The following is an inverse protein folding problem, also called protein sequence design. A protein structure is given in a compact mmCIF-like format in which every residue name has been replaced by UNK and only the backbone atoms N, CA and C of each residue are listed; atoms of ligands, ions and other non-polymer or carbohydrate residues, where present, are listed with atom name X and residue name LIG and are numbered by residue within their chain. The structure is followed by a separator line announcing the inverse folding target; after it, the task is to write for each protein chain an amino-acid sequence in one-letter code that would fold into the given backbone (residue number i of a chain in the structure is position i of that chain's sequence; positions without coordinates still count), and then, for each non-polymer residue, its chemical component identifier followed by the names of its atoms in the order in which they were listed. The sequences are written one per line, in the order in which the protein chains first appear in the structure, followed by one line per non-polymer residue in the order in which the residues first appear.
data_IF_551940952013
#
_entry.id   IF_551940952013
#
_cell.length_a   1.000
_cell.length_b   1.000
_cell.length_c   1.000
_cell.angle_alpha   90.00
_cell.angle_beta   90.00
_cell.angle_gamma   90.00
#
_symmetry.space_group_name_H-M   'P 1'
#
loop_
_entity.id
_entity.type
_entity.pdbx_description
1 polymer ?
#
# COMPACT_ATOMS: atom_id res chain seq x y z
N UNK A 1 -5.27 5.21 9.54
CA UNK A 1 -6.41 5.70 8.76
C UNK A 1 -5.92 4.89 7.36
N UNK A 2 -4.99 5.25 6.90
CA UNK A 2 -5.04 5.17 5.37
C UNK A 2 -5.45 3.87 5.05
N UNK A 3 -4.39 2.72 5.77
CA UNK A 3 -5.10 1.59 5.28
C UNK A 3 -6.75 0.78 5.68
N UNK A 4 -7.14 1.18 6.33
CA UNK A 4 -8.64 1.14 6.99
C UNK A 4 -9.05 1.72 5.89
N UNK A 5 -9.14 2.91 5.65
CA UNK A 5 -9.62 3.66 4.53
C UNK A 5 -9.77 2.92 3.40
N UNK A 6 -8.53 2.67 2.66
CA UNK A 6 -8.52 1.97 0.97
C UNK A 6 -9.31 0.37 1.20
N UNK A 7 -9.28 -0.45 2.43
CA UNK A 7 -9.83 -1.65 2.57
C UNK A 7 -11.16 -1.30 2.43
N UNK A 8 -11.84 -0.13 3.38
CA UNK A 8 -13.01 -0.20 3.15
C UNK A 8 -13.58 0.43 1.74
N UNK A 9 -13.33 1.25 1.30
CA UNK A 9 -13.34 1.83 -0.30
C UNK A 9 -13.68 0.71 -1.15
N UNK A 10 -12.58 -0.47 -1.38
CA UNK A 10 -12.91 -2.08 -1.66
C UNK A 10 -14.47 -2.99 -1.44
N UNK A 11 -14.44 -2.76 -0.04
CA UNK A 11 -15.69 -3.44 0.51
C UNK A 11 -16.63 -2.44 -0.22
N UNK A 12 -16.70 -0.91 -0.20
CA UNK A 12 -18.14 -0.60 -0.96
C UNK A 12 -18.32 -0.88 -2.21
N UNK A 13 -17.17 -0.96 -3.16
CA UNK A 13 -17.06 -1.10 -4.31
C UNK A 13 -17.41 -2.96 -4.95
N UNK A 14 -16.89 -3.13 -3.82
CA UNK A 14 -17.26 -5.04 -4.20
C UNK A 14 -19.09 -5.38 -3.55
N UNK A 15 -19.52 -4.45 -2.78
CA UNK A 15 -20.56 -4.48 -1.92
C UNK A 15 -21.64 -3.88 -2.91
N UNK A 16 -21.29 -2.82 -3.46
CA UNK A 16 -22.22 -2.19 -4.93
C UNK A 16 -22.17 -2.91 -5.54
N UNK A 17 -21.40 -3.94 -6.43
CA UNK A 17 -21.88 -4.44 -7.58
C UNK A 17 -22.08 -6.11 -6.66
N UNK A 18 -22.64 -6.35 -5.99
CA UNK A 18 -23.34 -7.88 -5.50
C UNK A 18 -22.39 -8.46 -4.88
N UNK A 19 -20.74 -7.86 -5.11
CA UNK A 19 -19.95 -9.33 -4.61
C UNK A 19 -19.70 -9.13 -2.89
N UNK A 20 -20.01 -8.34 -2.21
CA UNK A 20 -20.33 -8.37 -1.00
C UNK A 20 -19.49 -9.75 -0.19
N UNK A 21 -19.87 -10.95 -0.39
CA UNK A 21 -19.43 -12.01 0.37
C UNK A 21 -17.88 -12.34 -0.13
N UNK A 22 -17.35 -11.56 -0.96
CA UNK A 22 -15.52 -11.82 -1.71
C UNK A 22 -15.40 -11.05 0.04
N UNK A 23 -14.32 -11.92 1.25
CA UNK A 23 -14.17 -11.17 2.32
C UNK A 23 -13.00 -11.88 2.63
N UNK A 24 -11.90 -12.61 1.76
CA UNK A 24 -10.68 -13.18 1.35
C UNK A 24 -9.54 -12.04 1.39
N UNK A 25 -8.59 -11.37 1.65
CA UNK A 25 -7.54 -11.21 1.24
C UNK A 25 -5.92 -11.78 1.49
N UNK A 26 -5.24 -11.84 0.57
CA UNK A 26 -4.33 -12.72 0.52
C UNK A 26 -3.21 -11.07 0.57
N UNK A 27 -2.03 -11.49 1.53
CA UNK A 27 -1.27 -10.92 2.26
C UNK A 27 0.17 -12.00 1.91
N UNK A 28 1.35 -11.73 1.41
CA UNK A 28 2.39 -11.92 1.29
C UNK A 28 3.13 -12.22 2.63
N UNK A 29 3.68 -12.99 2.85
CA UNK A 29 4.90 -13.14 4.38
C UNK A 29 5.67 -11.88 4.65
N UNK A 30 6.16 -11.22 3.68
CA UNK A 30 7.08 -9.80 3.60
C UNK A 30 6.45 -9.15 4.52
N UNK A 31 4.97 -8.62 4.54
CA UNK A 31 3.91 -7.81 4.71
C UNK A 31 4.36 -7.06 5.83
N UNK A 32 4.41 -5.92 6.59
CA UNK A 32 3.84 -5.15 7.65
C UNK A 32 2.81 -6.21 8.44
N UNK A 33 3.17 -6.17 9.75
CA UNK A 33 2.10 -6.17 11.12
C UNK A 33 0.82 -5.54 10.46
N UNK A 34 0.71 -4.63 9.98
CA UNK A 34 -0.41 -3.94 10.18
C UNK A 34 -1.31 -4.34 9.46
N UNK A 35 -1.12 -4.33 8.12
CA UNK A 35 -1.79 -5.12 7.10
C UNK A 35 -2.64 -6.19 7.62
N UNK A 36 -2.49 -6.98 7.88
CA UNK A 36 -3.48 -8.04 8.15
C UNK A 36 -4.16 -7.92 9.42
N UNK A 37 -3.65 -6.81 10.52
CA UNK A 37 -4.60 -6.21 11.28
C UNK A 37 -5.80 -5.00 11.06
N UNK A 38 -5.49 -4.19 9.73
CA UNK A 38 -6.51 -3.98 9.23
C UNK A 38 -6.92 -4.52 8.10
N UNK A 39 -7.01 -5.05 7.64
CA UNK A 39 -7.85 -6.27 7.21
C UNK A 39 -9.00 -7.12 7.82
N UNK A 40 -8.56 -7.32 8.85
CA UNK A 40 -9.45 -8.16 10.38
C UNK A 40 -10.15 -6.85 10.99
N UNK A 41 -9.81 -5.67 10.63
CA UNK A 41 -10.35 -4.38 11.25
C UNK A 41 -11.66 -4.33 10.64
N UNK A 42 -11.30 -4.07 9.47
CA UNK A 42 -12.16 -4.11 7.88
C UNK A 42 -13.34 -5.05 7.28
N UNK A 43 -13.19 -6.55 8.56
CA UNK A 43 -13.77 -7.74 8.55
C UNK A 43 -13.63 -8.56 7.35
N UNK A 44 -12.48 -8.47 6.82
CA UNK A 44 -11.84 -9.79 6.00
C UNK A 44 -10.86 -10.79 6.81
N UNK A 45 -10.96 -11.62 6.17
CA UNK A 45 -10.23 -13.00 6.57
C UNK A 45 -9.06 -13.21 5.80
N UNK A 46 -7.46 -13.32 6.22
CA UNK A 46 -6.55 -12.94 5.51
C UNK A 46 -5.65 -14.42 5.50
N UNK A 47 -5.30 -14.22 4.01
CA UNK A 47 -4.58 -15.47 3.67
C UNK A 47 -3.49 -15.56 3.15
N UNK A 48 -2.11 -15.63 4.09
CA UNK A 48 -0.96 -15.61 3.85
C UNK A 48 -0.50 -16.10 2.83
N UNK A 49 0.56 -15.52 1.65
CA UNK A 49 1.07 -16.32 0.68
C UNK A 49 2.70 -16.15 1.37
N UNK A 50 3.17 -17.66 0.47
CA UNK A 50 4.95 -17.71 0.80
C UNK A 50 5.47 -16.67 0.20
N UNK A 51 6.99 -16.10 0.84
CA UNK A 51 8.22 -15.74 0.03
C UNK A 51 8.78 -16.95 -0.01
N UNK A 52 9.75 -16.72 -1.26
CA UNK A 52 10.94 -17.52 -1.75
C UNK A 52 12.09 -17.43 -0.60
N UNK A 53 13.13 -18.02 -1.13
CA UNK A 53 14.48 -17.93 0.31
C UNK A 53 15.11 -16.73 -0.25
N UNK A 54 14.76 -15.97 -1.39
CA UNK A 54 15.41 -13.85 -1.83
C UNK A 54 14.48 -12.87 -1.45
N UNK A 55 13.79 -13.30 -0.13
CA UNK A 55 12.60 -12.64 -0.06
C UNK A 55 11.08 -12.24 -1.15
N UNK A 56 11.45 -12.68 -2.19
CA UNK A 56 10.30 -12.06 -3.69
C UNK A 56 9.09 -12.93 -2.45
N UNK A 57 8.12 -12.87 -3.36
CA UNK A 57 6.69 -13.69 -3.47
C UNK A 57 6.77 -14.31 -3.99
N UNK A 58 6.15 -16.51 -3.48
CA UNK A 58 5.96 -16.68 -4.22
C UNK A 58 4.80 -16.74 -5.27
N UNK A 59 5.54 -16.45 -6.21
CA UNK A 59 4.09 -16.29 -7.52
C UNK A 59 3.10 -17.60 -7.40
N UNK A 60 4.06 -18.82 -7.62
CA UNK A 60 2.94 -19.67 -7.73
C UNK A 60 2.00 -20.17 -6.63
N UNK A 61 2.35 -20.05 -4.94
CA UNK A 61 1.58 -20.06 -4.09
C UNK A 61 0.72 -19.01 -4.17
N UNK A 62 1.31 -17.84 -4.51
CA UNK A 62 0.22 -16.77 -4.95
C UNK A 62 -1.09 -17.46 -5.77
N UNK A 63 -0.25 -17.39 -7.16
CA UNK A 63 -1.43 -18.26 -7.83
C UNK A 63 -2.45 -19.03 -7.63
N UNK A 64 -2.09 -20.53 -6.93
CA UNK A 64 -2.75 -21.36 -6.50
C UNK A 64 -3.53 -21.01 -5.40
N UNK A 65 -3.14 -20.05 -4.27
CA UNK A 65 -3.90 -19.50 -3.47
C UNK A 65 -5.52 -18.55 -4.28
N UNK A 66 -4.99 -18.03 -4.89
CA UNK A 66 -5.56 -16.88 -5.75
C UNK A 66 -6.92 -17.87 -6.10
N UNK A 67 -6.46 -18.56 -7.36
CA UNK A 67 -7.61 -19.54 -7.82
C UNK A 67 -8.37 -20.54 -6.93
N UNK A 68 -7.78 -21.15 -5.97
CA UNK A 68 -8.32 -21.39 -4.42
C UNK A 68 -9.69 -20.92 -4.28
N UNK A 69 -9.44 -19.79 -3.98
CA UNK A 69 -10.50 -18.59 -3.08
C UNK A 69 -10.95 -17.52 -4.07
N UNK A 70 -10.85 -17.96 -5.49
CA UNK A 70 -11.14 -16.66 -6.82
C UNK A 70 -12.68 -16.27 -6.19
N UNK A 71 -13.50 -17.42 -5.82
CA UNK A 71 -14.77 -16.53 -5.89
C UNK A 71 -14.79 -15.94 -4.17
N UNK A 72 -14.27 -16.25 -3.33
CA UNK A 72 -14.11 -15.42 -1.81
C UNK A 72 -13.13 -14.27 -1.99
N UNK A 73 -12.50 -14.07 -2.62
CA UNK A 73 -11.14 -13.18 -2.84
C UNK A 73 -11.61 -11.63 -3.35
N UNK A 74 -11.47 -10.83 -2.33
CA UNK A 74 -11.89 -9.23 -1.93
C UNK A 74 -10.74 -9.01 -3.25
N UNK A 75 -9.36 -8.54 -2.49
CA UNK A 75 -7.79 -8.59 -3.21
C UNK A 75 -6.92 -8.92 -2.14
N UNK A 76 -5.55 -8.37 -3.05
CA UNK A 76 -4.07 -8.77 -2.59
C UNK A 76 -3.62 -7.41 -1.91
N UNK A 77 -3.33 -7.26 -0.77
CA UNK A 77 -2.83 -6.69 -0.06
C UNK A 77 -1.11 -6.67 0.18
N UNK A 78 -0.45 -5.88 -0.62
CA UNK A 78 1.03 -6.08 -0.70
C UNK A 78 1.62 -4.51 -0.32
N UNK A 79 2.69 -4.78 -0.21
CA UNK A 79 3.88 -3.50 0.40
C UNK A 79 5.18 -3.67 -0.63
N UNK A 80 5.06 -2.29 -1.34
CA UNK A 80 6.39 -2.60 -2.66
C UNK A 80 6.26 -1.01 -2.45
N UNK A 81 8.56 -1.18 -2.46
CA UNK A 81 9.37 -2.31 -2.32
C UNK A 81 8.32 -2.70 -1.03
N UNK A 82 8.89 -4.19 -0.76
CA UNK A 82 8.51 -4.85 -0.08
C UNK A 82 9.03 -4.43 1.50
N UNK A 83 8.68 -4.87 2.83
CA UNK A 83 9.18 -4.62 4.02
C UNK A 83 10.89 -4.97 4.43
N UNK A 84 11.06 -6.29 3.48
CA UNK A 84 12.82 -6.70 3.19
C UNK A 84 13.45 -5.51 2.68
N UNK A 85 12.81 -4.80 1.87
CA UNK A 85 13.56 -3.73 0.79
C UNK A 85 13.90 -4.32 -0.86
N UNK A 86 12.72 -5.70 -0.95
CA UNK A 86 12.95 -6.22 -2.14
C UNK A 86 11.96 -5.46 -3.34
N UNK A 87 12.60 -5.26 -4.65
CA UNK A 87 11.61 -4.88 -5.18
C UNK A 87 11.40 -5.68 -6.06
N UNK A 88 9.95 -6.48 -6.02
CA UNK A 88 9.40 -7.41 -6.66
C UNK A 88 9.56 -7.38 -8.28
N UNK A 89 10.52 -8.47 -8.48
CA UNK A 89 10.44 -8.25 -10.35
C UNK A 89 9.22 -8.70 -10.97
N UNK A 90 8.24 -9.07 -10.84
CA UNK A 90 6.92 -9.86 -10.80
C UNK A 90 5.58 -9.54 -10.64
N UNK A 91 6.32 -7.95 -9.91
CA UNK A 91 4.79 -7.38 -9.40
C UNK A 91 3.23 -6.84 -10.30
N UNK A 92 3.80 -7.05 -11.88
CA UNK A 92 2.60 -6.69 -12.31
C UNK A 92 2.28 -7.93 -13.05
N UNK A 93 2.92 -8.90 -13.00
CA UNK A 93 2.18 -10.54 -13.26
C UNK A 93 1.79 -10.82 -12.03
N UNK A 94 1.95 -10.66 -10.96
CA UNK A 94 1.19 -10.97 -9.72
C UNK A 94 -0.21 -9.61 -9.78
N UNK A 95 -0.53 -8.55 -9.69
CA UNK A 95 -1.29 -7.49 -10.21
C UNK A 95 -2.47 -8.16 -11.22
N UNK A 96 -1.57 -9.03 -12.40
CA UNK A 96 -2.50 -9.71 -13.24
C UNK A 96 -3.07 -10.77 -13.26
N UNK A 97 -2.72 -11.42 -11.71
CA UNK A 97 -3.04 -12.72 -11.22
C UNK A 97 -4.63 -12.55 -10.68
N UNK A 98 -4.09 -11.34 -9.34
CA UNK A 98 -5.31 -11.10 -8.92
C UNK A 98 -6.49 -10.71 -9.62
N UNK A 99 -6.41 -9.23 -10.87
CA UNK A 99 -6.94 -8.93 -11.70
C UNK A 99 -8.03 -9.97 -12.13
N UNK A 100 -6.88 -11.05 -12.75
CA UNK A 100 -8.38 -12.37 -13.11
C UNK A 100 -8.92 -13.13 -12.39
N UNK A 101 -9.02 -13.14 -11.65
CA UNK A 101 -9.91 -13.26 -10.18
C UNK A 101 -10.69 -12.86 -10.08
N UNK A 102 -10.93 -11.26 -10.66
CA UNK A 102 -11.57 -10.16 -10.44
C UNK A 102 -11.65 -9.47 -8.96
N UNK A 103 -10.66 -9.78 -8.32
CA UNK A 103 -10.20 -9.29 -7.26
C UNK A 103 -9.34 -7.64 -7.58
N UNK A 104 -9.36 -7.04 -6.18
CA UNK A 104 -8.55 -5.72 -6.17
C UNK A 104 -7.44 -5.69 -5.61
N UNK A 105 -6.29 -4.62 -6.53
CA UNK A 105 -4.63 -4.69 -5.79
C UNK A 105 -4.66 -3.72 -4.85
N UNK A 106 -4.21 -3.63 -3.31
CA UNK A 106 -3.97 -2.93 -2.75
C UNK A 106 -2.54 -2.93 -2.44
N UNK A 107 -2.25 -2.13 -2.85
CA UNK A 107 -0.41 -1.40 -2.54
C UNK A 107 -0.37 -0.86 -1.37
N UNK A 108 0.18 -1.08 -0.31
CA UNK A 108 0.82 -0.42 0.90
C UNK A 108 2.20 0.22 0.32
N UNK A 109 1.87 1.65 0.70
CA UNK A 109 3.12 2.99 -0.09
C UNK A 109 3.68 3.48 0.84
N UNK A 110 3.97 2.40 2.04
CA UNK A 110 4.68 3.06 3.39
C UNK A 110 6.05 3.42 2.84
N UNK A 111 6.78 2.59 1.50
CA UNK A 111 8.17 2.63 0.92
C UNK A 111 7.92 3.27 -0.08
N UNK A 112 7.28 4.70 -0.28
CA UNK A 112 7.07 5.45 -1.36
C UNK A 112 7.90 5.83 -2.01
N UNK A 113 9.15 6.71 -1.18
CA UNK A 113 10.77 6.66 -0.55
C UNK A 113 11.17 6.44 -1.97
N UNK A 114 11.25 4.86 -1.98
CA UNK A 114 11.85 4.13 -3.39
C UNK A 114 11.18 4.59 -4.88
N UNK A 115 10.29 4.83 -5.00
CA UNK A 115 9.16 4.94 -6.35
C UNK A 115 8.93 6.37 -6.64
N UNK A 116 9.52 7.01 -6.30
CA UNK A 116 8.67 8.67 -6.10
C UNK A 116 10.02 9.00 -7.44
N UNK A 117 9.26 9.68 -8.44
CA UNK A 117 9.95 9.89 -10.09
C UNK A 117 10.62 8.73 -10.51
N UNK A 118 10.67 7.54 -10.13
CA UNK A 118 10.58 6.30 -10.91
C UNK A 118 9.76 5.61 -11.67
N UNK A 119 8.77 5.10 -11.05
CA UNK A 119 7.71 4.48 -11.38
C UNK A 119 6.49 4.72 -10.22
N UNK A 120 5.62 4.53 -10.54
CA UNK A 120 3.91 4.68 -9.39
C UNK A 120 3.01 3.48 -9.48
N UNK A 121 2.18 3.74 -8.57
CA UNK A 121 1.20 2.38 -8.31
C UNK A 121 0.00 2.11 -9.27
N UNK A 122 -0.06 3.57 -10.08
CA UNK A 122 -1.20 3.16 -11.27
C UNK A 122 -0.08 1.77 -12.44
N UNK A 123 0.69 2.58 -12.61
CA UNK A 123 1.53 1.53 -13.85
C UNK A 123 1.77 0.47 -13.42
N UNK A 124 1.67 0.09 -12.16
CA UNK A 124 2.81 -1.31 -11.67
C UNK A 124 1.27 -2.04 -11.78
N UNK A 125 0.38 -1.33 -11.45
CA UNK A 125 -1.37 -2.04 -11.84
C UNK A 125 -2.22 -2.03 -10.60
N UNK A 126 -1.60 -1.33 -9.26
CA UNK A 126 -2.37 -1.39 -7.78
C UNK A 126 -3.88 -0.68 -8.23
N UNK A 127 -4.90 -0.90 -7.21
CA UNK A 127 -6.16 0.05 -7.76
C UNK A 127 -6.07 0.58 -6.39
N UNK A 128 -5.70 0.08 -5.07
CA UNK A 128 -5.44 1.53 -4.35
C UNK A 128 -4.07 1.58 -3.75
N UNK A 129 -3.96 2.94 -3.12
CA UNK A 129 -2.67 2.73 -2.64
C UNK A 129 -2.57 3.88 -1.41
N UNK A 130 -2.23 3.58 0.11
CA UNK A 130 -2.26 4.53 1.08
C UNK A 130 -0.74 4.94 1.14
N UNK A 131 -0.35 5.97 1.79
CA UNK A 131 0.41 6.99 1.55
C UNK A 131 1.21 7.16 3.02
N UNK A 132 2.31 6.63 3.79
CA UNK A 132 2.95 7.25 4.80
C UNK A 132 3.60 8.58 4.33
N UNK A 133 2.98 10.08 4.93
CA UNK A 133 3.87 11.18 4.68
C UNK A 133 4.93 11.38 5.82
N UNK A 134 4.99 11.04 6.48
CA UNK A 134 5.75 10.82 7.90
C UNK A 134 6.99 10.13 7.24
N UNK A 135 7.38 9.10 6.50
CA UNK A 135 8.03 8.33 5.85
C UNK A 135 8.91 9.19 4.79
N UNK A 136 7.91 9.45 2.91
CA UNK A 136 8.45 10.03 2.53
C UNK A 136 8.24 11.45 2.29
N UNK A 137 7.58 12.10 2.96
CA UNK A 137 7.21 13.61 2.62
C UNK A 137 7.46 14.74 3.50
N UNK A 138 7.78 14.30 4.73
CA UNK A 138 8.51 15.00 5.87
C UNK A 138 7.57 15.30 6.93
N UNK A 139 6.47 15.23 6.56
CA UNK A 139 5.39 15.15 7.63
C UNK A 139 5.87 14.26 9.22
N UNK A 140 5.63 15.17 10.09
CA UNK A 140 6.03 15.01 11.16
C UNK A 140 5.12 13.86 11.96
N UNK A 141 5.39 12.63 12.42
CA UNK A 141 5.17 11.33 13.21
C UNK A 141 4.81 12.04 14.97
N UNK A 142 5.49 12.15 15.40
CA UNK A 142 5.84 12.82 16.85
C UNK A 142 4.85 11.54 17.77
N UNK A 143 5.74 10.73 17.63
CA UNK A 143 5.82 9.22 18.50
C UNK A 143 4.52 8.86 18.21
N UNK A 144 3.92 8.75 17.55
CA UNK A 144 2.25 8.32 17.21
C UNK A 144 1.71 9.99 17.02
N UNK A 145 1.94 10.81 16.88
CA UNK A 145 1.11 11.97 16.67
C UNK A 145 0.44 12.30 15.48
N UNK A 146 0.05 13.75 15.23
CA UNK A 146 -1.21 13.91 14.18
C UNK A 146 -0.93 12.48 12.81
N UNK A 147 -2.25 12.04 12.92
CA UNK A 147 -2.81 11.22 11.50
C UNK A 147 -3.50 11.39 10.42
N UNK A 148 -2.23 11.45 9.66
CA UNK A 148 -3.20 11.90 8.26
C UNK A 148 -2.28 11.05 7.03
N UNK A 149 -3.10 10.08 6.46
CA UNK A 149 -2.47 8.73 5.65
C UNK A 149 -3.82 9.20 3.83
N UNK A 150 -2.79 9.85 3.17
CA UNK A 150 -3.67 10.15 1.78
C UNK A 150 -3.78 8.29 0.92
N UNK A 151 -4.74 8.75 0.36
CA UNK A 151 -5.57 7.17 -0.11
C UNK A 151 -5.65 7.28 -1.71
N UNK A 152 -4.98 6.77 -2.55
CA UNK A 152 -5.57 6.97 -3.96
C UNK A 152 -6.14 5.94 -4.45
N UNK A 153 -6.62 6.01 -5.51
CA UNK A 153 -7.76 4.92 -6.09
C UNK A 153 -7.72 4.61 -7.73
N UNK A 154 -8.15 3.91 -8.38
CA UNK A 154 -8.35 3.59 -9.43
C UNK A 154 -9.91 4.53 -10.11
N UNK A 155 -9.78 5.23 -11.07
CA UNK A 155 -10.88 5.60 -11.11
C UNK A 155 -12.27 4.81 -10.79
N UNK A 156 -13.01 3.46 -10.97
CA UNK A 156 -13.62 3.07 -10.51
C UNK A 156 -13.80 2.95 -9.39
N UNK A 157 -13.23 2.64 -8.58
CA UNK A 157 -12.80 3.12 -6.95
C UNK A 157 -13.49 4.54 -5.97
N UNK A 158 -13.31 5.28 -7.30
CA UNK A 158 -13.37 6.91 -7.05
C UNK A 158 -15.00 7.24 -6.31
N UNK A 159 -16.35 6.94 -6.98
CA UNK A 159 -17.43 6.60 -5.93
C UNK A 159 -17.39 6.68 -4.71
N UNK A 160 -16.77 5.63 -4.05
CA UNK A 160 -16.76 4.51 -2.62
C UNK A 160 -15.35 5.16 -2.03
N UNK A 161 -15.06 6.59 -2.34
CA UNK A 161 -13.99 7.31 -1.64
C UNK A 161 -15.16 7.77 -0.13
N UNK A 162 -14.36 7.91 0.83
CA UNK A 162 -15.40 8.30 2.06
C UNK A 162 -15.90 9.78 2.17
N UNK A 163 -17.34 9.83 2.52
CA UNK A 163 -17.91 11.12 2.86
C UNK A 163 -17.36 11.80 4.27
N UNK A 164 -18.45 12.64 4.38
CA UNK A 164 -17.82 13.07 6.23
C UNK A 164 -19.02 13.91 6.52
N UNK A 165 -19.80 13.26 7.34
CA UNK A 165 -21.02 14.06 7.83
C UNK A 165 -20.79 15.62 7.96
N UNK A 166 -19.74 16.05 8.48
CA UNK A 166 -19.75 17.80 8.19
C UNK A 166 -20.20 18.15 6.66
N UNK A 167 -19.86 17.38 5.72
CA UNK A 167 -19.77 17.50 4.30
C UNK A 167 -21.73 17.03 4.01
N UNK A 168 -22.25 17.03 4.59
CA UNK A 168 -23.78 16.37 4.54
C UNK A 168 -23.49 14.71 3.92
N UNK A 169 -22.65 14.11 3.83
CA UNK A 169 -22.43 13.23 3.16
C UNK A 169 -21.71 12.00 3.95
N UNK A 170 -22.15 10.96 4.95
CA UNK A 170 -21.62 10.36 5.86
C UNK A 170 -21.49 9.27 5.53
N UNK A 171 -21.03 8.73 3.61
CA UNK A 171 -21.15 7.31 3.68
C UNK A 171 -19.63 7.17 3.46
N UNK A 172 -19.31 5.64 3.92
CA UNK A 172 -18.28 5.29 4.22
C UNK A 172 -16.96 6.12 5.49
N UNK A 173 -17.71 6.94 6.20
CA UNK A 173 -17.05 7.71 7.29
C UNK A 173 -15.81 6.80 7.78
N UNK A 174 -14.56 7.39 7.79
CA UNK A 174 -13.52 6.66 8.57
C UNK A 174 -12.80 7.26 9.68
N UNK A 175 -13.01 8.41 9.58
CA UNK A 175 -12.19 9.58 10.95
C UNK A 175 -13.47 10.48 11.59
N UNK A 176 -13.32 10.93 12.77
CA UNK A 176 -13.85 11.74 13.17
C UNK A 176 -13.59 13.40 12.55
N UNK A 177 -12.24 13.86 11.93
CA UNK A 177 -12.06 15.02 10.98
C UNK A 177 -11.94 14.84 9.91
N UNK A 178 -12.62 15.36 8.86
CA UNK A 178 -13.13 14.70 7.25
C UNK A 178 -11.53 14.51 6.68
N UNK A 179 -10.49 14.79 7.12
CA UNK A 179 -8.93 15.17 5.98
C UNK A 179 -8.38 14.11 6.94
N UNK A 180 -8.22 13.84 8.14
CA UNK A 180 -7.48 13.38 9.30
C UNK A 180 -6.58 14.82 10.11
N UNK A 181 -5.62 14.75 10.30
CA UNK A 181 -4.66 15.32 11.38
C UNK A 181 -4.56 16.91 10.06
N UNK A 182 -5.13 17.47 9.31
CA UNK A 182 -5.23 18.42 8.07
C UNK A 182 -4.27 19.61 8.11
N UNK A 183 -4.38 19.64 9.14
CA UNK A 183 -3.26 21.27 9.85
C UNK A 183 -1.92 20.46 9.24
N UNK A 184 -1.22 19.52 9.23
CA UNK A 184 0.26 19.06 9.00
C UNK A 184 0.20 19.02 7.74
N UNK A 185 -0.59 18.92 6.45
CA UNK A 185 -0.10 18.94 5.26
C UNK A 185 0.30 20.28 4.86
N UNK A 186 0.25 21.55 4.87
CA UNK A 186 1.24 22.75 4.58
C UNK A 186 3.19 22.31 5.05
N UNK A 187 3.16 21.26 5.86
CA UNK A 187 5.16 20.94 6.08
C UNK A 187 4.91 19.97 4.69
N UNK A 188 4.00 18.97 4.32
CA UNK A 188 4.33 18.21 3.14
C UNK A 188 4.34 19.12 1.88
N UNK A 189 3.36 20.29 2.00
CA UNK A 189 3.05 20.72 0.67
C UNK A 189 4.47 21.82 0.47
N UNK A 190 5.15 22.22 1.64
CA UNK A 190 6.25 23.00 1.48
C UNK A 190 7.78 22.08 1.43
N UNK A 191 7.70 20.82 1.49
CA UNK A 191 8.46 19.94 1.11
C UNK A 191 8.77 19.23 -0.25
N UNK A 192 7.79 19.26 -0.68
CA UNK A 192 7.01 19.08 -2.26
C UNK A 192 7.66 20.68 -2.90
N UNK A 193 7.35 21.53 -2.63
CA UNK A 193 7.55 22.84 -3.33
C UNK A 193 9.11 23.03 -3.11
N UNK A 194 9.68 22.90 -1.91
CA UNK A 194 11.22 22.79 -2.09
C UNK A 194 11.74 22.26 -2.72
N UNK A 195 11.43 21.39 -2.99
CA UNK A 195 12.39 19.99 -3.37
C UNK A 195 12.01 20.15 -5.28
N UNK A 196 10.38 20.24 -5.32
CA UNK A 196 10.69 19.86 -7.04
C UNK A 196 10.83 18.54 -7.26
N UNK A 197 10.44 18.33 -8.72
CA UNK A 197 10.42 16.99 -9.25
C UNK A 197 11.54 16.85 -9.51
N UNK A 198 12.56 17.42 -10.07
CA UNK A 198 13.89 16.92 -9.52
C UNK A 198 14.71 16.90 -8.72
N UNK A 199 14.46 17.10 -7.46
CA UNK A 199 14.66 17.14 -5.96
C UNK A 199 14.36 15.64 -5.23
N UNK A 200 12.89 15.51 -5.81
CA UNK A 200 12.05 14.33 -5.31
C UNK A 200 12.71 13.15 -5.70
N UNK A 201 12.82 13.27 -7.43
CA UNK A 201 13.17 11.93 -7.54
C UNK A 201 15.21 11.70 -7.25
N UNK A 202 15.96 12.79 -7.11
CA UNK A 202 17.43 12.66 -6.87
C UNK A 202 17.23 11.80 -4.75
N UNK A 203 16.47 12.65 -4.27
CA UNK A 203 16.11 12.22 -3.10
C UNK A 203 15.73 10.58 -3.11
N UNK A 204 14.81 9.79 -3.69
CA UNK A 204 15.04 8.96 -4.11
C UNK A 204 15.92 7.87 -4.66
N UNK A 205 16.41 8.46 -5.77
CA UNK A 205 17.32 7.74 -6.29
C UNK A 205 19.36 7.32 -5.07
N UNK A 206 19.08 8.29 -4.28
CA UNK A 206 19.89 8.88 -3.31
C UNK A 206 19.79 7.63 -2.39
N UNK A 207 18.45 7.80 -1.70
CA UNK A 207 17.94 7.04 -0.94
C UNK A 207 18.08 5.43 -1.09
N UNK A 208 17.84 5.02 -2.55
CA UNK A 208 18.48 3.52 -2.90
C UNK A 208 20.02 3.21 -2.69
N UNK A 209 20.37 4.36 -3.11
CA UNK A 209 21.88 4.19 -3.47
C UNK A 209 22.59 3.88 -1.86
N UNK A 210 22.27 4.81 -1.14
CA UNK A 210 22.75 4.53 -0.09
C UNK A 210 22.41 3.32 0.80
N UNK A 211 21.57 2.69 0.83
CA UNK A 211 20.95 1.79 1.41
C UNK A 211 22.14 0.54 0.42
N UNK A 212 22.18 0.46 -0.56
CA UNK A 212 23.07 -0.35 -1.46
C UNK A 212 24.74 -0.15 -1.39
N UNK A 213 24.68 1.12 -0.92
CA UNK A 213 26.78 1.56 -0.30
C UNK A 213 26.53 1.31 1.08
N UNK A 214 25.67 1.15 1.54
CA UNK A 214 25.60 0.37 3.18
C UNK A 214 25.72 -1.12 3.29
N UNK A 215 24.98 -1.74 2.63
CA UNK A 215 24.73 -3.61 2.54
C UNK A 215 26.45 -3.48 1.56
N UNK A 216 26.75 -3.03 0.79
CA UNK A 216 28.37 -3.11 0.42
C UNK A 216 29.58 -3.26 1.40
N UNK A 217 29.57 -1.95 2.38
CA UNK A 217 30.11 -1.62 3.39
C UNK A 217 30.69 -3.32 3.82
N UNK A 218 28.81 -3.35 4.94
CA UNK A 218 29.22 -4.49 5.86
C UNK A 218 28.92 -5.73 5.32
N UNK A 219 29.03 -6.17 4.13
CA UNK A 219 28.75 -7.78 3.20
C UNK A 219 29.60 -8.65 3.94
N UNK A 220 30.91 -8.22 4.48
CA UNK A 220 32.07 -8.90 4.78
C UNK A 220 31.92 -9.27 6.47
N UNK A 221 31.32 -8.26 7.21
CA UNK A 221 31.24 -8.39 8.26
C UNK A 221 29.68 -9.37 9.09
N UNK A 222 28.69 -8.61 8.07
CA UNK A 222 27.42 -9.07 8.73
C UNK A 222 26.65 -9.88 6.97
N UNK A 223 25.93 -10.93 7.84
CA UNK A 223 25.14 -11.58 6.98
C UNK A 223 24.54 -10.58 6.09
N UNK A 224 23.67 -10.89 4.76
CA UNK A 224 22.81 -10.38 4.25
C UNK A 224 21.45 -11.40 4.06
N UNK A 225 20.66 -11.01 4.77
CA UNK A 225 19.72 -12.29 4.51
C UNK A 225 18.73 -12.56 3.15
N UNK A 226 18.12 -11.51 2.51
CA UNK A 226 17.55 -10.74 1.46
C UNK A 226 18.28 -10.04 0.46
#
# INVERSE_FOLDING_TARGET
AGEYTGLRVIRAYLESIGQGHRNKILIPASAHGTNPASAVQCGYTTVTCACDDKGNVDVEDLRAKAEEHKDELAALMITYPSTHGIFEPEIAEICKIIHKCGAQVYMDGANMNAQVGLTNPGTIGADVCHLNLHKTFASPHGGGGPGVGPVCVAEHLVPFLPGHSIFGNSTNEVSSAPYGSAGILPITYGYICMMGAEGLTRATKTAILSANYLAACFKDTYGIVY
#
